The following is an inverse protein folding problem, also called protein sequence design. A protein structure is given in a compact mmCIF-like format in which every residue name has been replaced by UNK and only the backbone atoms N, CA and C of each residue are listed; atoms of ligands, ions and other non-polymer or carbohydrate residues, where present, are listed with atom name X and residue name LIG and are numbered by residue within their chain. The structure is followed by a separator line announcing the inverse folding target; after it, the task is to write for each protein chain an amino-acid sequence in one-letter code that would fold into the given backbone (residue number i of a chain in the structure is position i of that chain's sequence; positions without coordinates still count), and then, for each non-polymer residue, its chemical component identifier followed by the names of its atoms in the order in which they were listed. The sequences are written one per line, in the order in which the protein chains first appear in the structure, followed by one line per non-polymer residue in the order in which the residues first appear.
data_IF_061426550494
#
_entry.id   IF_061426550494
#
_cell.length_a   1.000
_cell.length_b   1.000
_cell.length_c   1.000
_cell.angle_alpha   90.00
_cell.angle_beta   90.00
_cell.angle_gamma   90.00
#
_symmetry.space_group_name_H-M   'P 1'
#
loop_
_entity.id
_entity.type
_entity.pdbx_description
1 polymer ?
#
# COMPACT_ATOMS: atom_id res chain seq x y z
N UNK A 1 -17.84 4.70 28.86
CA UNK A 1 -17.60 3.69 28.86
C UNK A 1 -19.04 3.03 29.09
N UNK A 2 -19.52 2.38 27.60
CA UNK A 2 -21.07 1.56 28.07
C UNK A 2 -20.79 0.31 29.11
N UNK A 3 -21.77 -0.44 29.68
CA UNK A 3 -22.05 -1.99 29.86
C UNK A 3 -22.83 -2.11 29.16
N UNK A 4 -22.66 -3.44 28.83
CA UNK A 4 -22.86 -5.14 28.46
C UNK A 4 -23.41 -5.95 29.50
N UNK A 5 -24.80 -5.80 30.14
CA UNK A 5 -25.18 -7.26 31.06
C UNK A 5 -24.80 -8.96 29.98
N UNK A 6 -24.23 -9.10 30.53
CA UNK A 6 -24.60 -11.00 30.33
C UNK A 6 -24.60 -11.90 31.38
N UNK A 7 -25.35 -12.84 30.82
CA UNK A 7 -25.54 -13.45 31.82
C UNK A 7 -24.56 -14.60 32.81
N UNK A 8 -24.62 -14.41 34.08
CA UNK A 8 -23.72 -14.78 35.01
C UNK A 8 -23.88 -16.50 35.31
N UNK A 9 -23.96 -16.93 36.36
CA UNK A 9 -23.59 -18.32 36.95
C UNK A 9 -24.81 -17.76 38.56
N UNK A 10 -25.54 -18.92 38.78
CA UNK A 10 -27.05 -19.06 39.83
C UNK A 10 -27.91 -18.27 39.34
N UNK A 11 -28.43 -17.66 38.25
CA UNK A 11 -29.41 -16.27 37.74
C UNK A 11 -28.61 -15.00 38.07
N UNK A 12 -27.36 -15.10 38.42
CA UNK A 12 -26.53 -13.48 38.63
C UNK A 12 -26.17 -13.17 37.00
N UNK A 13 -25.64 -11.98 36.92
CA UNK A 13 -25.19 -11.25 35.70
C UNK A 13 -23.79 -10.42 35.86
N UNK A 14 -23.49 -10.56 35.20
CA UNK A 14 -21.78 -9.68 35.02
C UNK A 14 -21.99 -8.44 33.87
N UNK A 15 -21.60 -7.65 34.22
CA UNK A 15 -21.28 -6.55 33.80
C UNK A 15 -19.94 -6.70 33.26
N UNK A 16 -19.66 -6.30 31.63
CA UNK A 16 -18.76 -6.02 31.23
C UNK A 16 -18.54 -4.78 30.54
N UNK A 17 -17.42 -4.05 30.93
CA UNK A 17 -16.83 -2.99 30.73
C UNK A 17 -16.66 -2.46 29.43
N UNK A 18 -17.55 -2.01 28.50
CA UNK A 18 -17.27 -1.72 27.06
C UNK A 18 -15.97 -0.16 26.54
N UNK A 19 -15.47 -0.30 26.14
CA UNK A 19 -15.00 0.89 25.33
C UNK A 19 -16.37 1.35 23.69
N UNK A 20 -16.12 2.60 23.68
CA UNK A 20 -17.41 2.97 22.21
C UNK A 20 -17.08 1.90 21.05
N UNK A 21 -18.18 2.52 20.37
CA UNK A 21 -18.19 2.17 18.95
C UNK A 21 -18.37 0.64 18.23
N UNK A 22 -16.93 -0.29 17.87
CA UNK A 22 -17.52 -1.77 17.43
C UNK A 22 -17.25 -2.76 18.16
N UNK A 23 -16.97 -2.73 19.49
CA UNK A 23 -16.41 -3.73 20.66
C UNK A 23 -17.93 -3.32 21.19
N UNK A 24 -18.37 -2.48 21.65
CA UNK A 24 -20.12 -2.61 21.98
C UNK A 24 -20.75 -3.38 21.36
N UNK A 25 -20.81 -3.39 19.60
CA UNK A 25 -21.72 -3.82 19.14
C UNK A 25 -21.46 -5.35 19.09
N UNK A 26 -20.49 -5.85 18.68
CA UNK A 26 -19.80 -7.04 19.03
C UNK A 26 -20.09 -7.88 20.63
N UNK A 27 -20.01 -6.80 21.81
CA UNK A 27 -19.98 -7.34 23.14
C UNK A 27 -21.65 -7.85 23.12
N UNK A 28 -22.59 -6.85 22.87
CA UNK A 28 -24.00 -6.86 22.73
C UNK A 28 -24.51 -8.11 21.76
N UNK A 29 -24.11 -8.38 20.82
CA UNK A 29 -24.01 -9.75 19.76
C UNK A 29 -23.83 -10.48 21.09
N UNK A 30 -22.59 -10.94 21.07
CA UNK A 30 -21.99 -11.93 22.26
C UNK A 30 -22.97 -11.98 23.20
N UNK A 31 -23.27 -10.89 23.91
CA UNK A 31 -24.23 -11.05 24.78
C UNK A 31 -25.66 -11.69 24.79
N UNK A 32 -26.10 -11.47 23.28
CA UNK A 32 -26.96 -12.06 22.87
C UNK A 32 -27.20 -13.11 22.03
N UNK A 33 -26.58 -13.92 21.85
CA UNK A 33 -25.96 -15.44 21.14
C UNK A 33 -25.92 -16.33 22.75
N UNK A 34 -25.09 -15.64 24.01
CA UNK A 34 -25.34 -16.50 24.96
C UNK A 34 -26.50 -16.51 25.41
N UNK A 35 -27.24 -15.56 25.59
CA UNK A 35 -28.56 -15.71 25.79
C UNK A 35 -29.45 -16.17 25.37
N UNK A 36 -29.22 -16.13 24.05
CA UNK A 36 -30.61 -17.23 23.42
C UNK A 36 -30.29 -18.86 23.31
N UNK A 37 -29.01 -18.87 23.77
CA UNK A 37 -28.23 -20.29 23.81
C UNK A 37 -28.65 -20.96 25.03
N UNK A 38 -28.72 -20.14 26.16
CA UNK A 38 -28.40 -20.27 27.83
C UNK A 38 -29.03 -21.55 28.24
N UNK A 39 -30.45 -22.33 28.05
CA UNK A 39 -31.25 -23.42 27.67
C UNK A 39 -29.95 -24.73 27.51
N UNK A 40 -29.02 -24.37 27.00
CA UNK A 40 -28.22 -25.68 26.70
C UNK A 40 -26.39 -25.76 27.25
N UNK A 41 -26.55 -24.42 27.93
CA UNK A 41 -25.20 -24.24 28.46
C UNK A 41 -25.47 -24.55 30.24
N UNK A 42 -23.96 -24.87 30.76
CA UNK A 42 -24.05 -24.99 32.27
C UNK A 42 -23.14 -23.72 32.55
N UNK A 43 -23.47 -22.86 33.45
CA UNK A 43 -22.61 -22.07 34.02
C UNK A 43 -22.17 -22.37 35.38
N UNK A 44 -20.73 -22.06 35.33
CA UNK A 44 -19.97 -22.15 36.55
C UNK A 44 -19.23 -20.84 36.87
N UNK A 45 -19.32 -20.42 38.28
CA UNK A 45 -18.17 -19.32 38.56
C UNK A 45 -16.38 -19.92 38.95
N UNK A 46 -16.09 -19.58 37.79
CA UNK A 46 -14.61 -19.74 38.14
C UNK A 46 -13.65 -19.77 39.00
N UNK A 47 -12.50 -20.33 40.06
CA UNK A 47 -11.93 -20.07 40.85
C UNK A 47 -10.37 -20.04 40.49
N UNK A 48 -9.89 -18.87 40.91
CA UNK A 48 -8.27 -18.93 41.12
C UNK A 48 -7.75 -20.40 41.14
N UNK A 49 -6.64 -20.79 39.40
CA UNK A 49 -6.09 -22.16 40.11
C UNK A 49 -6.49 -22.91 38.95
N UNK A 50 -7.00 -23.97 38.91
CA UNK A 50 -7.60 -24.74 37.94
C UNK A 50 -9.27 -25.52 37.97
N UNK A 51 -9.58 -25.44 36.70
CA UNK A 51 -11.07 -25.47 37.11
C UNK A 51 -11.49 -26.43 35.88
N UNK A 52 -12.24 -27.80 35.92
CA UNK A 52 -12.42 -28.63 35.09
C UNK A 52 -13.74 -28.85 34.92
N UNK A 53 -14.21 -29.11 33.49
CA UNK A 53 -15.73 -29.12 33.42
C UNK A 53 -15.88 -30.23 32.86
N UNK A 54 -16.63 -31.31 32.92
CA UNK A 54 -17.16 -32.50 32.47
C UNK A 54 -18.46 -32.31 31.74
N UNK A 55 -19.32 -31.24 31.90
CA UNK A 55 -20.36 -30.46 31.36
C UNK A 55 -19.91 -30.17 30.14
N UNK A 56 -21.02 -30.95 28.65
CA UNK A 56 -20.77 -30.55 27.75
C UNK A 56 -21.75 -28.93 27.26
N UNK A 57 -20.83 -27.97 26.53
CA UNK A 57 -21.37 -26.53 26.26
C UNK A 57 -20.99 -26.10 27.79
N UNK A 58 -19.74 -26.02 28.83
CA UNK A 58 -19.81 -25.48 29.99
C UNK A 58 -19.58 -24.07 29.35
N UNK A 59 -20.09 -23.26 30.31
CA UNK A 59 -19.88 -21.55 30.92
C UNK A 59 -19.11 -21.16 32.12
N UNK A 60 -17.55 -20.70 31.67
CA UNK A 60 -16.90 -19.93 32.99
C UNK A 60 -17.22 -18.97 32.93
N UNK A 61 -17.24 -18.32 34.69
CA UNK A 61 -17.94 -17.15 34.27
C UNK A 61 -16.86 -16.32 35.23
N UNK A 62 -15.75 -15.19 35.55
CA UNK A 62 -14.62 -15.02 36.24
C UNK A 62 -15.42 -13.57 36.60
N UNK A 63 -15.74 -13.32 38.30
CA UNK A 63 -16.03 -12.16 38.88
C UNK A 63 -15.27 -11.23 39.36
N UNK A 64 -13.77 -11.87 39.58
CA UNK A 64 -12.66 -11.21 39.94
C UNK A 64 -11.16 -11.48 39.79
N UNK A 65 -10.79 -10.82 40.01
CA UNK A 65 -8.75 -10.87 39.19
C UNK A 65 -8.35 -12.05 39.51
N UNK A 66 -7.64 -12.74 38.89
CA UNK A 66 -6.56 -14.14 39.12
C UNK A 66 -6.05 -14.30 37.98
N UNK A 67 -5.82 -15.84 37.94
CA UNK A 67 -4.95 -16.73 37.15
C UNK A 67 -6.08 -17.81 37.04
N UNK A 68 -6.91 -18.32 35.81
CA UNK A 68 -7.93 -19.67 35.91
C UNK A 68 -7.16 -20.48 34.61
N UNK A 69 -6.82 -22.15 35.29
CA UNK A 69 -6.57 -22.74 34.27
C UNK A 69 -7.92 -23.78 33.57
N UNK A 70 -8.17 -23.71 32.49
CA UNK A 70 -9.50 -24.66 32.12
C UNK A 70 -8.55 -25.84 31.51
N UNK A 71 -10.09 -26.59 31.70
CA UNK A 71 -9.48 -28.43 31.32
C UNK A 71 -11.49 -28.72 30.70
N UNK A 72 -11.61 -29.41 29.94
CA UNK A 72 -12.56 -29.93 29.72
C UNK A 72 -13.27 -29.39 28.52
N UNK A 73 -14.57 -29.37 28.81
CA UNK A 73 -15.86 -28.79 28.14
C UNK A 73 -16.26 -27.59 28.03
N UNK A 74 -15.53 -26.57 28.54
CA UNK A 74 -15.58 -24.99 28.65
C UNK A 74 -15.60 -24.32 26.90
N UNK A 75 -17.21 -23.78 26.33
CA UNK A 75 -17.22 -23.24 25.25
C UNK A 75 -17.35 -21.62 25.18
N UNK A 76 -17.78 -21.18 26.37
CA UNK A 76 -17.38 -19.84 26.49
C UNK A 76 -17.03 -19.37 27.72
N UNK A 77 -16.41 -17.97 27.94
CA UNK A 77 -16.12 -17.57 29.52
C UNK A 77 -16.48 -15.88 29.40
N UNK A 78 -16.99 -16.02 30.18
CA UNK A 78 -17.44 -14.33 30.72
C UNK A 78 -16.47 -13.72 31.70
N UNK A 79 -16.04 -12.78 31.30
CA UNK A 79 -15.12 -11.81 32.60
C UNK A 79 -15.38 -10.64 32.74
N UNK A 80 -15.77 -10.21 34.01
CA UNK A 80 -16.59 -9.02 34.16
C UNK A 80 -17.19 -8.96 35.50
N UNK A 81 -17.57 -7.68 35.85
CA UNK A 81 -17.99 -7.43 37.47
C UNK A 81 -19.30 -8.46 37.99
N UNK A 82 -18.95 -9.03 38.82
CA UNK A 82 -20.84 -8.95 39.37
C UNK A 82 -21.52 -8.55 39.80
N UNK A 83 -23.14 -8.02 38.95
CA UNK A 83 -24.12 -7.29 39.42
C UNK A 83 -25.05 -7.88 39.77
N UNK A 84 -25.06 -7.56 41.29
CA UNK A 84 -26.27 -8.20 41.71
C UNK A 84 -27.98 -7.00 42.33
N UNK A 85 -27.49 -6.25 41.65
CA UNK A 85 -27.96 -5.02 41.75
C UNK A 85 -27.91 -4.01 40.15
N UNK A 86 -29.39 -4.33 39.54
CA UNK A 86 -29.35 -3.21 38.26
C UNK A 86 -29.10 -1.88 38.67
N UNK A 87 -29.21 -1.06 39.70
CA UNK A 87 -29.02 0.38 39.88
C UNK A 87 -27.42 0.53 39.66
N UNK A 88 -25.98 -0.66 40.51
CA UNK A 88 -25.07 -0.65 39.90
C UNK A 88 -24.43 -1.24 39.03
N UNK A 89 -23.39 0.10 38.67
CA UNK A 89 -22.23 -0.54 37.49
C UNK A 89 -21.35 -0.95 37.98
N UNK A 90 -20.78 -2.19 38.32
CA UNK A 90 -19.16 -2.35 38.92
C UNK A 90 -18.47 -2.60 37.93
N UNK A 91 -17.48 -2.17 38.22
CA UNK A 91 -16.39 -2.84 37.36
C UNK A 91 -15.34 -3.52 37.70
N UNK A 92 -14.76 -4.37 36.77
CA UNK A 92 -13.88 -5.08 37.11
C UNK A 92 -12.29 -4.31 36.93
N UNK A 93 -10.89 -3.98 37.76
CA UNK A 93 -10.03 -3.07 37.58
C UNK A 93 -8.92 -4.10 37.65
N UNK A 94 -9.04 -4.96 38.18
CA UNK A 94 -7.90 -6.59 38.36
C UNK A 94 -7.60 -7.37 37.20
N UNK A 95 -6.44 -7.16 36.99
CA UNK A 95 -5.92 -8.23 35.92
C UNK A 95 -6.25 -9.79 36.12
N UNK A 96 -7.08 -10.45 34.79
CA UNK A 96 -7.70 -11.71 34.86
C UNK A 96 -6.56 -12.64 33.51
N UNK A 97 -6.26 -13.74 33.67
CA UNK A 97 -5.62 -14.56 33.13
C UNK A 97 -6.33 -15.78 33.10
N UNK A 98 -6.52 -16.12 31.53
CA UNK A 98 -7.83 -17.60 31.37
C UNK A 98 -6.55 -18.27 30.49
N UNK A 99 -6.13 -19.39 31.26
CA UNK A 99 -5.51 -20.54 30.15
C UNK A 99 -6.46 -22.06 29.35
N UNK A 100 -6.79 -21.52 28.45
CA UNK A 100 -7.57 -22.86 28.03
C UNK A 100 -6.87 -23.40 26.97
N UNK A 101 -5.60 -23.53 27.61
CA UNK A 101 -5.10 -24.86 26.71
C UNK A 101 -5.05 -25.91 27.19
N UNK A 102 -5.92 -26.19 27.88
CA UNK A 102 -6.40 -27.53 28.66
C UNK A 102 -7.88 -28.14 27.66
N UNK A 103 -8.07 -27.04 26.99
CA UNK A 103 -10.04 -27.15 26.10
C UNK A 103 -9.30 -27.83 24.93
N UNK A 104 -10.65 -29.17 24.52
CA UNK A 104 -10.21 -29.35 23.21
C UNK A 104 -11.04 -28.84 22.32
N UNK A 105 -11.93 -27.83 22.52
CA UNK A 105 -12.69 -27.37 21.68
C UNK A 105 -12.90 -25.81 21.53
N UNK A 106 -12.87 -25.18 20.77
CA UNK A 106 -13.36 -23.72 20.33
C UNK A 106 -13.89 -22.70 21.86
N UNK A 107 -13.06 -22.33 21.97
CA UNK A 107 -13.24 -21.26 23.55
C UNK A 107 -14.13 -19.85 22.48
N UNK A 108 -14.89 -19.32 22.50
CA UNK A 108 -15.24 -17.64 23.03
C UNK A 108 -15.22 -17.18 24.34
N UNK A 109 -14.41 -15.97 24.53
CA UNK A 109 -14.22 -15.07 25.33
C UNK A 109 -15.00 -13.42 25.69
N UNK A 110 -15.60 -13.14 26.55
CA UNK A 110 -15.61 -11.81 26.71
C UNK A 110 -14.59 -11.23 28.10
N UNK A 111 -14.77 -10.58 27.90
CA UNK A 111 -13.90 -10.12 28.82
C UNK A 111 -13.98 -8.34 29.08
N UNK A 112 -14.47 -7.90 29.95
CA UNK A 112 -14.69 -6.66 30.36
C UNK A 112 -13.67 -5.92 31.87
N UNK A 113 -12.14 -6.16 31.58
CA UNK A 113 -11.20 -5.93 32.78
C UNK A 113 -10.92 -5.07 32.40
N UNK A 114 -10.90 -3.62 33.29
CA UNK A 114 -9.91 -2.43 32.92
C UNK A 114 -8.33 -2.73 33.49
N UNK A 115 -8.34 -3.69 34.44
CA UNK A 115 -6.95 -4.09 34.35
C UNK A 115 -5.68 -5.36 33.64
N UNK A 116 -6.66 -5.10 32.22
CA UNK A 116 -6.40 -5.93 30.94
C UNK A 116 -6.53 -7.63 31.32
N UNK A 117 -6.79 -8.25 29.76
CA UNK A 117 -6.70 -9.74 29.99
C UNK A 117 -5.92 -10.37 29.46
N UNK A 118 -5.09 -11.75 29.93
CA UNK A 118 -4.26 -12.79 29.48
C UNK A 118 -4.94 -13.52 29.18
N UNK A 119 -5.48 -13.98 27.85
CA UNK A 119 -6.22 -15.10 27.13
C UNK A 119 -4.96 -16.17 26.49
N UNK A 120 -5.03 -17.19 26.62
CA UNK A 120 -4.20 -18.68 26.00
C UNK A 120 -4.77 -19.66 25.71
N UNK A 121 -5.24 -19.23 24.40
CA UNK A 121 -5.98 -19.85 23.93
C UNK A 121 -5.84 -21.45 23.17
N UNK A 122 -4.59 -21.58 23.22
CA UNK A 122 -4.75 -23.16 22.84
C UNK A 122 -4.99 -23.75 21.35
N UNK A 123 -4.88 -24.88 21.29
CA UNK A 123 -4.45 -25.51 19.77
C UNK A 123 -6.15 -25.39 19.04
N UNK A 124 -7.02 -25.63 19.79
CA UNK A 124 -8.68 -25.38 19.54
C UNK A 124 -9.20 -24.51 18.81
N UNK A 125 -8.84 -23.02 18.79
CA UNK A 125 -9.26 -21.72 17.96
C UNK A 125 -10.09 -21.27 19.14
N UNK A 126 -11.05 -20.23 18.36
CA UNK A 126 -11.83 -19.68 18.91
C UNK A 126 -12.50 -17.87 18.87
N UNK A 127 -12.96 -17.44 19.75
CA UNK A 127 -12.83 -15.83 19.76
C UNK A 127 -12.37 -15.75 21.05
N UNK A 128 -11.51 -14.47 21.00
CA UNK A 128 -11.31 -13.46 22.13
C UNK A 128 -11.78 -12.42 21.86
N UNK A 129 -12.69 -11.63 22.63
CA UNK A 129 -13.44 -10.07 22.82
C UNK A 129 -12.67 -9.49 24.12
N UNK A 130 -11.76 -8.74 23.88
CA UNK A 130 -11.66 -8.12 25.20
C UNK A 130 -11.84 -6.76 25.08
N UNK A 131 -12.43 -5.69 25.75
CA UNK A 131 -13.22 -4.61 25.40
C UNK A 131 -12.15 -3.18 26.03
N UNK A 132 -11.59 -3.50 26.52
CA UNK A 132 -10.75 -2.45 27.45
C UNK A 132 -9.38 -2.59 27.99
N UNK A 133 -8.13 -2.30 28.28
CA UNK A 133 -7.39 -2.24 29.16
C UNK A 133 -5.98 -2.77 28.27
N UNK A 134 -4.88 -3.30 29.14
CA UNK A 134 -3.52 -3.90 28.09
C UNK A 134 -3.82 -5.65 28.41
N UNK A 135 -4.32 -5.61 27.14
CA UNK A 135 -4.67 -7.27 27.12
C UNK A 135 -3.47 -7.95 26.08
N UNK A 136 -3.38 -9.06 26.48
CA UNK A 136 -2.60 -10.21 25.54
C UNK A 136 -3.36 -11.58 25.22
N UNK A 137 -2.83 -11.62 23.92
CA UNK A 137 -3.73 -12.51 23.14
C UNK A 137 -3.02 -13.98 22.82
N UNK A 138 -2.83 -15.13 22.97
CA UNK A 138 -2.12 -16.09 22.47
C UNK A 138 -2.42 -17.51 22.12
N UNK A 139 -2.72 -17.94 20.64
CA UNK A 139 -3.43 -19.04 20.11
C UNK A 139 -2.82 -19.99 19.81
N UNK A 140 -1.50 -19.93 19.66
CA UNK A 140 -0.59 -21.60 19.55
C UNK A 140 -0.92 -22.01 18.00
N UNK A 141 -1.93 -22.60 17.54
CA UNK A 141 -2.65 -23.31 16.53
C UNK A 141 -4.25 -22.88 16.87
N UNK A 142 -4.85 -23.42 15.40
CA UNK A 142 -6.22 -22.92 14.66
C UNK A 142 -6.23 -21.58 14.95
N UNK A 143 -8.26 -21.88 14.35
CA UNK A 143 -8.17 -20.14 13.61
C UNK A 143 -9.00 -19.17 14.68
N UNK A 144 -8.56 -18.22 15.01
CA UNK A 144 -9.04 -17.48 15.83
C UNK A 144 -9.42 -15.89 15.86
N UNK A 145 -10.75 -15.69 16.30
CA UNK A 145 -11.00 -13.85 15.92
C UNK A 145 -10.89 -13.19 17.15
N UNK A 146 -9.76 -12.28 17.48
CA UNK A 146 -9.42 -11.50 18.33
C UNK A 146 -9.60 -9.82 17.90
N UNK A 147 -10.67 -9.29 19.73
CA UNK A 147 -10.82 -7.79 19.53
C UNK A 147 -9.92 -7.93 20.81
N UNK A 148 -9.28 -6.85 20.68
CA UNK A 148 -8.56 -6.82 22.23
C UNK A 148 -8.88 -4.93 22.76
N UNK A 149 -9.74 -3.81 21.86
CA UNK A 149 -10.29 -2.42 22.23
C UNK A 149 -9.51 -1.86 22.37
N UNK A 150 -9.89 -1.01 23.42
CA UNK A 150 -8.83 -0.12 23.79
C UNK A 150 -7.63 -0.43 25.01
N UNK A 151 -6.16 -0.29 24.58
CA UNK A 151 -5.21 -0.27 25.47
C UNK A 151 -3.92 -0.67 24.31
N UNK A 152 -2.85 -0.48 24.99
CA UNK A 152 -1.74 -1.53 24.02
C UNK A 152 -1.50 -2.86 24.21
N UNK A 153 -2.24 -3.08 23.11
CA UNK A 153 -2.38 -4.97 23.30
C UNK A 153 -1.03 -5.82 22.90
N UNK A 154 -1.20 -6.72 23.05
CA UNK A 154 -0.38 -7.92 22.47
C UNK A 154 -0.87 -9.12 21.79
N UNK A 155 -0.74 -9.62 20.72
CA UNK A 155 -1.86 -10.20 20.08
C UNK A 155 -0.76 -11.18 19.27
N UNK A 156 -0.51 -12.27 19.57
CA UNK A 156 0.60 -13.52 19.07
C UNK A 156 -0.54 -14.70 18.96
N UNK A 157 -1.10 -14.85 17.26
CA UNK A 157 -2.36 -15.51 16.68
C UNK A 157 -1.91 -17.43 16.80
N UNK A 158 -0.36 -17.07 16.47
CA UNK A 158 0.33 -18.76 16.63
C UNK A 158 -0.27 -19.33 14.63
N UNK A 159 -0.26 -20.44 14.89
CA UNK A 159 -0.26 -20.74 13.06
C UNK A 159 -2.31 -20.78 13.20
N UNK A 160 -2.21 -20.86 11.85
CA UNK A 160 -3.76 -20.80 11.48
C UNK A 160 -4.40 -19.98 10.86
N UNK A 161 -5.57 -19.47 10.65
CA UNK A 161 -6.30 -18.57 9.83
C UNK A 161 -6.76 -17.24 10.44
N UNK A 162 -6.29 -16.36 11.25
CA UNK A 162 -6.79 -15.64 12.47
C UNK A 162 -7.44 -14.50 11.68
N UNK A 163 -8.01 -13.32 12.49
CA UNK A 163 -8.38 -12.56 12.03
C UNK A 163 -8.49 -11.56 13.40
N UNK A 164 -7.84 -10.24 13.32
CA UNK A 164 -7.35 -9.50 14.25
C UNK A 164 -7.40 -8.19 14.32
N UNK A 165 -8.22 -7.57 15.10
CA UNK A 165 -8.25 -6.55 15.34
C UNK A 165 -7.92 -5.56 16.72
N UNK A 166 -6.97 -5.27 16.44
CA UNK A 166 -6.10 -4.89 17.85
C UNK A 166 -6.96 -3.45 18.65
N UNK A 167 -7.76 -2.49 17.85
CA UNK A 167 -8.59 -1.73 18.18
C UNK A 167 -7.41 -0.58 18.17
N UNK A 168 -7.58 -0.17 19.24
CA UNK A 168 -7.26 1.56 19.60
C UNK A 168 -6.20 1.52 20.31
N UNK A 169 -4.70 2.45 20.62
CA UNK A 169 -3.27 2.41 21.18
C UNK A 169 -2.53 1.70 20.35
N UNK A 170 -1.59 1.82 20.92
CA UNK A 170 -0.28 1.27 20.15
C UNK A 170 0.25 -0.31 20.61
N UNK A 171 -0.30 -1.19 19.77
CA UNK A 171 -0.32 -2.42 19.73
C UNK A 171 0.48 -3.62 18.97
N UNK A 172 0.68 -4.56 19.70
CA UNK A 172 1.86 -5.78 18.99
C UNK A 172 1.24 -7.16 18.29
N UNK A 173 1.37 -6.92 17.09
CA UNK A 173 0.56 -8.02 16.96
C UNK A 173 1.55 -8.99 15.80
N UNK A 174 1.99 -10.22 16.12
CA UNK A 174 2.68 -10.78 16.01
C UNK A 174 1.61 -12.06 15.07
N UNK A 175 1.80 -12.51 14.05
CA UNK A 175 0.80 -13.54 12.73
C UNK A 175 2.17 -14.51 12.92
N UNK A 176 1.57 -16.11 12.79
CA UNK A 176 2.01 -16.86 12.31
C UNK A 176 1.68 -17.51 11.18
N UNK A 177 1.80 -18.66 11.11
CA UNK A 177 1.67 -19.52 9.43
C UNK A 177 0.22 -19.80 9.03
N UNK A 178 -0.28 -19.46 7.64
CA UNK A 178 -1.97 -19.40 7.96
C UNK A 178 -1.79 -18.66 7.14
N UNK A 179 -3.29 -18.52 6.60
CA UNK A 179 -4.04 -17.15 5.88
C UNK A 179 -4.78 -16.15 7.00
N UNK A 180 -3.86 -15.03 7.71
CA UNK A 180 -4.62 -14.00 8.70
C UNK A 180 -5.12 -12.41 7.86
N UNK A 181 -5.88 -12.09 8.73
CA UNK A 181 -6.44 -10.47 8.43
C UNK A 181 -6.28 -9.86 9.21
N UNK A 182 -5.79 -9.05 9.06
CA UNK A 182 -5.40 -7.39 10.89
C UNK A 182 -6.06 -6.26 9.98
N UNK A 183 -7.04 -5.89 10.94
CA UNK A 183 -7.62 -4.37 10.70
C UNK A 183 -6.69 -3.47 11.89
N UNK A 184 -5.84 -2.33 11.46
CA UNK A 184 -5.30 -1.35 12.08
C UNK A 184 -5.59 -0.07 12.72
N UNK A 185 -6.16 0.32 14.00
CA UNK A 185 -6.60 1.47 14.24
C UNK A 185 -5.44 2.80 14.66
N UNK A 186 -4.33 2.53 15.07
CA UNK A 186 -3.18 2.64 16.17
C UNK A 186 -2.14 2.89 15.38
N UNK A 187 -1.12 3.37 16.17
CA UNK A 187 0.25 2.94 15.85
C UNK A 187 0.89 2.12 15.88
N UNK A 188 0.71 0.94 15.34
CA UNK A 188 0.34 -0.88 15.46
C UNK A 188 2.08 -1.34 15.19
N UNK A 189 2.68 -2.70 15.47
CA UNK A 189 3.95 -2.92 15.00
C UNK A 189 3.23 -4.24 14.87
N UNK A 190 3.41 -4.83 13.31
CA UNK A 190 2.62 -5.85 12.80
C UNK A 190 4.05 -7.02 12.14
N UNK A 191 3.99 -7.48 12.85
CA UNK A 191 4.93 -8.89 12.32
C UNK A 191 4.42 -9.81 11.49
N UNK A 192 4.44 -11.03 10.44
CA UNK A 192 4.41 -11.99 10.48
C UNK A 192 4.84 -12.43 9.01
N UNK A 193 6.09 -13.26 9.52
CA UNK A 193 6.85 -13.91 8.32
C UNK A 193 6.67 -15.28 7.96
N UNK A 194 5.51 -15.63 8.36
CA UNK A 194 4.84 -16.83 7.85
C UNK A 194 3.52 -16.72 6.74
N UNK A 195 3.33 -18.13 6.32
CA UNK A 195 2.07 -17.76 5.39
C UNK A 195 1.42 -16.58 5.00
N UNK A 196 0.67 -16.21 4.64
CA UNK A 196 -0.37 -15.38 4.03
C UNK A 196 -0.67 -14.09 4.51
N UNK A 197 -0.29 -13.03 4.56
CA UNK A 197 -1.12 -11.66 5.45
C UNK A 197 -1.75 -10.69 5.02
N UNK A 198 -2.83 -10.61 4.96
CA UNK A 198 -3.64 -9.00 5.01
C UNK A 198 -3.94 -8.43 5.91
N UNK A 199 -3.33 -7.01 5.49
CA UNK A 199 -3.28 -6.06 6.57
C UNK A 199 -4.07 -4.78 5.77
N UNK A 200 -4.87 -4.55 6.91
CA UNK A 200 -5.55 -2.69 6.47
C UNK A 200 -5.36 -2.27 7.47
N UNK A 201 -4.90 -0.62 7.24
CA UNK A 201 -4.21 -0.14 8.22
C UNK A 201 -5.44 1.46 7.84
N UNK A 202 -6.11 1.78 9.36
CA UNK A 202 -7.02 2.48 9.58
C UNK A 202 -6.42 4.22 9.76
N UNK A 203 -4.86 3.89 10.69
CA UNK A 203 -4.81 5.31 11.07
C UNK A 203 -3.25 4.81 11.91
N UNK A 204 -2.83 5.63 11.97
CA UNK A 204 -1.41 5.88 12.86
C UNK A 204 0.01 5.83 11.78
N UNK A 205 0.67 5.73 12.32
CA UNK A 205 2.19 6.27 11.58
C UNK A 205 2.88 4.46 12.19
N UNK A 206 1.98 3.12 11.54
CA UNK A 206 2.17 1.89 11.95
C UNK A 206 3.90 1.80 11.27
N UNK A 207 4.32 0.28 12.01
CA UNK A 207 5.67 -0.10 11.15
C UNK A 207 5.28 -2.22 11.32
N UNK A 208 5.57 -2.37 10.15
CA UNK A 208 4.65 -3.42 8.89
C UNK A 208 6.13 -4.27 8.55
N UNK A 209 6.36 -5.97 8.80
CA UNK A 209 7.25 -6.54 8.46
C UNK A 209 6.69 -7.81 8.25
N UNK A 210 6.09 -8.10 7.22
CA UNK A 210 5.24 -9.33 6.79
C UNK A 210 6.32 -10.14 5.41
N UNK A 211 6.39 -11.50 5.37
CA UNK A 211 6.71 -12.08 4.50
C UNK A 211 6.50 -12.26 3.26
N UNK A 212 6.35 -13.12 2.31
CA UNK A 212 6.14 -13.37 0.86
C UNK A 212 4.16 -13.01 0.67
N UNK A 213 4.27 -12.84 -0.27
CA UNK A 213 2.33 -12.50 -1.06
C UNK A 213 1.63 -12.09 -0.11
N UNK A 214 2.05 -11.12 0.69
CA UNK A 214 1.46 -9.86 1.48
C UNK A 214 0.55 -9.19 0.83
N UNK A 215 -0.86 -8.95 1.15
CA UNK A 215 -1.64 -7.92 1.08
C UNK A 215 -1.84 -6.57 1.93
N UNK A 216 -1.11 -5.49 1.83
CA UNK A 216 -1.39 -4.48 2.43
C UNK A 216 -2.37 -3.45 2.21
N UNK A 217 -3.62 -2.78 2.62
CA UNK A 217 -4.25 -1.61 2.18
C UNK A 217 -3.82 -0.56 3.18
N UNK A 218 -2.93 0.45 2.85
CA UNK A 218 -3.21 1.66 3.64
C UNK A 218 -3.68 2.78 3.28
N UNK A 219 -4.73 3.49 4.16
CA UNK A 219 -5.63 4.71 4.43
C UNK A 219 -4.81 5.60 5.48
N UNK A 220 -4.08 5.21 6.32
CA UNK A 220 -3.16 6.16 7.13
C UNK A 220 -2.06 6.70 6.29
N UNK A 221 -1.53 7.62 6.86
CA UNK A 221 -0.35 8.38 6.57
C UNK A 221 1.45 7.80 7.44
N UNK A 222 2.42 7.83 6.93
CA UNK A 222 3.60 7.62 7.92
C UNK A 222 3.87 6.37 7.85
N UNK A 223 3.42 5.22 7.71
CA UNK A 223 3.36 3.78 7.62
C UNK A 223 4.97 3.48 7.09
N UNK A 224 5.53 2.67 8.00
CA UNK A 224 6.66 2.07 7.93
C UNK A 224 6.83 0.49 7.69
N UNK A 225 6.74 0.37 6.15
CA UNK A 225 6.49 -0.92 5.72
C UNK A 225 7.78 -1.73 5.17
N UNK A 226 7.70 -3.02 5.43
CA UNK A 226 8.55 -4.07 4.91
C UNK A 226 7.59 -5.40 4.51
N UNK A 227 7.90 -5.89 2.83
CA UNK A 227 7.22 -6.41 2.76
C UNK A 227 8.28 -7.78 1.90
N UNK A 228 7.55 -9.21 1.67
CA UNK A 228 8.30 -9.98 1.02
C UNK A 228 7.87 -9.66 -0.59
N UNK A 229 8.54 -11.26 -1.48
CA UNK A 229 8.41 -11.58 -2.65
C UNK A 229 6.54 -11.39 -2.82
N UNK A 230 6.21 -10.91 -4.14
CA UNK A 230 5.15 -11.12 -4.67
C UNK A 230 4.46 -10.15 -4.19
N UNK A 231 4.40 -9.28 -3.02
CA UNK A 231 3.79 -8.66 -2.23
C UNK A 231 3.07 -7.44 -3.60
N UNK A 232 2.00 -6.65 -2.35
CA UNK A 232 0.89 -5.61 -2.59
C UNK A 232 0.96 -4.68 -1.88
N UNK A 233 1.06 -3.51 -1.54
CA UNK A 233 0.64 -2.02 -0.92
C UNK A 233 -0.03 -1.51 -2.11
N UNK A 234 -0.79 -0.80 -1.06
CA UNK A 234 -2.01 -0.08 -1.71
C UNK A 234 -2.25 1.00 -1.41
N UNK A 235 -2.39 2.09 -1.61
CA UNK A 235 -2.90 3.72 -0.91
C UNK A 235 -1.79 4.27 -0.32
N UNK A 236 -1.91 5.24 0.95
CA UNK A 236 -1.39 5.30 1.99
C UNK A 236 -0.54 7.14 1.52
N UNK A 237 -0.12 7.42 2.56
CA UNK A 237 0.58 8.92 2.19
C UNK A 237 1.37 9.15 2.96
N UNK A 238 2.62 9.66 2.19
CA UNK A 238 4.46 10.05 2.91
C UNK A 238 4.38 8.23 3.63
N UNK A 239 4.49 6.90 3.04
CA UNK A 239 5.02 6.29 3.55
C UNK A 239 6.19 5.56 3.25
N UNK A 240 6.91 5.05 4.02
CA UNK A 240 8.15 4.46 3.63
C UNK A 240 8.26 2.69 3.20
N UNK A 241 7.95 2.29 2.11
CA UNK A 241 7.80 0.63 1.70
C UNK A 241 9.41 0.47 1.05
N UNK A 242 9.41 -0.73 1.82
CA UNK A 242 10.50 -1.60 0.99
C UNK A 242 10.04 -3.01 0.87
N UNK A 243 10.11 -3.82 -0.56
CA UNK A 243 10.42 -4.88 -1.31
C UNK A 243 11.71 -5.47 -1.05
N UNK A 244 11.78 -6.63 -0.44
CA UNK A 244 12.90 -6.99 -0.14
C UNK A 244 13.08 -8.63 -1.02
N UNK A 245 11.66 -9.01 -1.63
CA UNK A 245 11.77 -9.81 -2.75
C UNK A 245 12.26 -9.96 -4.23
N UNK A 246 12.10 -10.44 -4.67
CA UNK A 246 12.05 -10.55 -6.71
C UNK A 246 11.32 -9.94 -7.12
N UNK A 247 9.48 -9.48 -7.05
CA UNK A 247 8.88 -9.30 -7.59
C UNK A 247 7.76 -8.53 -6.31
N UNK A 248 7.30 -7.03 -6.83
CA UNK A 248 6.33 -6.14 -5.93
C UNK A 248 5.36 -5.69 -6.40
N UNK A 249 4.43 -5.32 -6.03
CA UNK A 249 3.52 -4.19 -6.96
C UNK A 249 3.24 -3.12 -5.99
N UNK A 250 2.73 -1.95 -5.83
CA UNK A 250 2.08 -0.39 -5.55
C UNK A 250 0.60 -0.49 -6.40
N UNK A 251 -0.24 0.29 -5.48
CA UNK A 251 -1.33 0.56 -6.02
C UNK A 251 -1.71 1.90 -5.54
N UNK A 252 -1.36 3.07 -6.15
CA UNK A 252 -1.89 4.19 -5.59
C UNK A 252 -0.75 4.84 -4.84
N UNK A 253 -0.51 5.61 -3.98
CA UNK A 253 0.43 6.03 -2.89
C UNK A 253 0.43 7.55 -3.11
N UNK A 254 0.89 8.04 -2.04
CA UNK A 254 1.37 9.51 -2.69
C UNK A 254 2.39 10.33 -1.64
N UNK A 255 3.39 10.90 -2.17
CA UNK A 255 4.43 11.17 -1.37
C UNK A 255 5.14 10.10 -0.87
N UNK A 256 5.13 8.73 -1.46
CA UNK A 256 5.61 7.80 -0.86
C UNK A 256 7.61 7.45 -1.24
N UNK A 257 8.19 7.14 0.11
CA UNK A 257 9.47 6.24 -0.55
C UNK A 257 9.76 4.70 -0.67
N UNK A 258 9.63 4.79 -1.77
CA UNK A 258 9.50 3.17 -2.43
C UNK A 258 10.62 2.69 -2.89
N UNK A 259 11.21 1.70 -2.21
CA UNK A 259 12.27 0.71 -2.05
C UNK A 259 11.86 -0.97 -2.98
N UNK A 260 13.06 -1.18 -3.87
CA UNK A 260 12.83 -2.44 -4.61
C UNK A 260 13.84 -3.08 -4.38
N UNK A 261 14.22 -4.68 -4.01
CA UNK A 261 15.88 -5.22 -4.57
C UNK A 261 15.17 -5.97 -6.02
N UNK A 262 14.00 -6.15 -6.27
CA UNK A 262 13.73 -6.51 -7.11
C UNK A 262 12.87 -6.02 -8.28
N UNK A 263 12.19 -6.98 -9.05
CA UNK A 263 11.02 -5.95 -10.21
C UNK A 263 10.07 -5.50 -9.10
N UNK A 264 9.46 -3.88 -9.70
CA UNK A 264 8.62 -3.58 -9.39
C UNK A 264 7.47 -3.03 -10.46
N UNK A 265 6.17 -3.05 -9.90
CA UNK A 265 5.07 -2.40 -10.99
C UNK A 265 4.53 -1.23 -10.07
N UNK A 266 4.74 -0.25 -10.23
CA UNK A 266 3.77 0.94 -9.58
C UNK A 266 2.58 1.43 -10.50
N UNK A 267 1.25 1.59 -9.90
CA UNK A 267 0.47 1.91 -10.72
C UNK A 267 -0.52 3.30 -10.32
N UNK A 268 -0.66 4.56 -10.56
CA UNK A 268 -1.72 5.13 -9.59
C UNK A 268 -0.99 5.94 -8.99
N UNK A 269 0.53 6.12 -8.67
CA UNK A 269 0.89 6.60 -7.84
C UNK A 269 1.50 8.34 -7.86
N UNK A 270 1.12 9.06 -7.04
CA UNK A 270 1.46 10.37 -7.04
C UNK A 270 2.57 10.92 -6.41
N UNK A 271 3.40 11.57 -7.44
CA UNK A 271 4.53 12.53 -6.50
C UNK A 271 5.47 11.33 -5.50
N UNK A 272 5.56 10.42 -5.84
CA UNK A 272 6.19 9.33 -5.05
C UNK A 272 8.17 9.50 -5.40
N UNK A 273 8.66 8.94 -4.66
CA UNK A 273 10.46 8.80 -4.65
C UNK A 273 10.53 7.03 -4.71
N UNK A 274 10.68 6.53 -6.24
CA UNK A 274 10.88 5.10 -6.23
C UNK A 274 12.53 5.18 -6.52
N UNK A 275 12.88 4.02 -5.73
CA UNK A 275 14.41 2.94 -6.29
C UNK A 275 14.03 1.77 -6.04
N UNK A 276 14.56 1.32 -7.22
CA UNK A 276 14.43 -0.20 -7.83
C UNK A 276 15.40 -0.50 -8.55
N UNK A 277 16.22 -1.69 -7.74
CA UNK A 277 17.69 -2.17 -8.32
C UNK A 277 17.33 -3.02 -9.98
N UNK A 278 16.01 -3.61 -9.60
CA UNK A 278 15.16 -4.12 -11.19
C UNK A 278 14.70 -3.56 -12.03
N UNK A 279 13.67 -4.33 -12.68
CA UNK A 279 13.12 -2.93 -13.65
C UNK A 279 11.51 -3.12 -13.05
N UNK A 280 11.68 -1.30 -13.47
CA UNK A 280 10.57 -0.50 -13.04
C UNK A 280 9.37 -0.93 -14.22
N UNK A 281 8.18 -1.08 -13.94
CA UNK A 281 7.02 -0.61 -14.93
C UNK A 281 6.16 0.90 -14.10
N UNK A 282 6.00 1.29 -14.14
CA UNK A 282 4.90 2.47 -13.90
C UNK A 282 3.94 3.11 -15.16
N UNK A 283 2.57 3.01 -14.32
CA UNK A 283 1.19 3.16 -15.18
C UNK A 283 0.35 4.21 -14.68
N UNK A 284 0.07 5.35 -15.21
CA UNK A 284 -0.91 6.13 -14.89
C UNK A 284 -0.41 7.51 -13.34
N UNK A 285 1.07 7.27 -13.17
CA UNK A 285 1.44 7.88 -12.39
C UNK A 285 1.47 9.45 -12.73
N UNK A 286 1.22 10.75 -12.20
CA UNK A 286 1.04 11.67 -11.47
C UNK A 286 2.02 12.78 -10.81
N UNK A 287 1.88 13.50 -10.45
CA UNK A 287 2.99 14.46 -9.46
C UNK A 287 4.44 14.71 -9.84
N UNK A 288 5.07 14.91 -8.82
CA UNK A 288 6.22 15.15 -8.96
C UNK A 288 7.09 13.78 -8.58
N UNK A 289 7.16 12.95 -9.42
CA UNK A 289 7.79 11.74 -9.39
C UNK A 289 9.15 11.77 -9.65
N UNK A 290 10.29 11.12 -8.41
CA UNK A 290 11.84 10.36 -8.89
C UNK A 290 12.01 9.43 -9.30
N UNK A 291 12.69 8.73 -9.91
CA UNK A 291 12.70 7.68 -10.24
C UNK A 291 14.42 6.82 -10.60
N UNK A 292 14.65 5.61 -9.75
CA UNK A 292 16.03 5.43 -10.16
C UNK A 292 15.53 4.20 -10.09
N UNK A 293 15.84 3.41 -11.75
CA UNK A 293 15.91 1.76 -11.89
C UNK A 293 16.85 1.47 -12.73
N UNK A 294 17.20 0.08 -12.84
CA UNK A 294 17.86 -0.38 -13.56
C UNK A 294 17.17 -0.64 -14.88
N UNK A 295 16.31 -0.83 -14.77
CA UNK A 295 15.48 -0.26 -16.08
C UNK A 295 14.24 0.23 -16.06
N UNK A 296 13.61 0.97 -16.70
CA UNK A 296 12.40 1.64 -16.86
C UNK A 296 11.47 1.57 -18.00
N UNK A 297 10.17 1.10 -17.82
CA UNK A 297 9.50 1.44 -18.53
C UNK A 297 7.85 2.23 -17.64
N UNK A 298 7.81 3.60 -18.44
CA UNK A 298 6.60 4.44 -17.77
C UNK A 298 6.06 5.26 -18.88
N UNK A 299 4.42 4.61 -18.25
CA UNK A 299 3.52 5.31 -18.71
C UNK A 299 2.96 6.69 -17.69
N UNK A 300 2.79 7.70 -18.53
CA UNK A 300 2.52 8.51 -17.47
C UNK A 300 0.96 8.89 -17.22
N UNK A 301 0.54 10.16 -16.54
CA UNK A 301 -0.99 10.47 -16.72
C UNK A 301 -0.88 12.28 -16.60
N UNK A 302 -1.82 12.73 -17.12
CA UNK A 302 -1.71 14.57 -16.83
C UNK A 302 -1.09 15.08 -15.68
N UNK A 303 -0.38 15.73 -15.90
CA UNK A 303 0.39 16.03 -14.90
C UNK A 303 1.42 15.74 -14.03
N UNK A 304 2.52 14.34 -14.84
CA UNK A 304 3.56 13.96 -14.43
C UNK A 304 4.35 14.91 -14.86
N UNK A 305 5.34 14.84 -13.55
CA UNK A 305 6.48 15.57 -13.69
C UNK A 305 7.41 14.78 -13.23
N UNK A 306 8.11 14.06 -14.02
CA UNK A 306 9.29 12.90 -13.51
C UNK A 306 10.72 13.04 -13.81
N UNK A 307 11.74 13.26 -13.12
CA UNK A 307 12.93 12.87 -12.73
C UNK A 307 13.22 11.51 -12.73
N UNK A 308 14.35 11.13 -13.70
CA UNK A 308 15.04 9.54 -13.77
C UNK A 308 16.34 9.85 -13.91
N UNK A 309 16.98 9.07 -12.93
CA UNK A 309 18.28 9.00 -12.41
C UNK A 309 18.77 7.58 -12.60
N UNK A 310 18.31 6.88 -13.33
CA UNK A 310 18.51 5.45 -13.76
C UNK A 310 20.40 5.22 -14.14
N UNK A 311 20.29 3.90 -14.37
CA UNK A 311 21.87 3.38 -15.24
C UNK A 311 21.42 3.09 -15.89
N UNK A 312 19.91 2.64 -16.15
CA UNK A 312 20.06 1.37 -17.72
C UNK A 312 18.35 2.18 -18.33
N UNK A 313 18.42 1.44 -19.29
CA UNK A 313 17.45 2.50 -20.28
C UNK A 313 16.02 2.70 -20.14
N UNK A 314 15.56 3.59 -20.26
CA UNK A 314 14.36 4.39 -20.29
C UNK A 314 13.25 4.92 -21.30
N UNK A 315 11.85 3.69 -21.42
CA UNK A 315 11.00 4.19 -21.94
C UNK A 315 10.21 4.78 -21.33
N UNK A 316 9.89 6.08 -21.79
CA UNK A 316 8.75 7.07 -21.26
C UNK A 316 8.08 7.48 -22.20
N UNK A 317 6.49 7.04 -22.19
CA UNK A 317 5.21 7.42 -22.91
C UNK A 317 4.62 8.18 -22.10
N UNK A 318 4.39 9.68 -22.53
CA UNK A 318 3.64 10.79 -22.67
C UNK A 318 2.40 10.85 -23.15
N UNK A 319 1.45 10.19 -22.14
CA UNK A 319 -0.30 10.34 -23.38
C UNK A 319 -0.81 11.56 -23.34
N UNK A 320 -2.17 11.61 -22.75
CA UNK A 320 -2.65 12.83 -22.78
C UNK A 320 -2.42 13.71 -21.69
N UNK A 321 -2.51 15.09 -22.17
CA UNK A 321 -1.97 16.29 -21.14
C UNK A 321 -1.02 16.62 -20.99
N UNK A 322 -0.59 17.64 -19.98
CA UNK A 322 0.63 18.37 -19.91
C UNK A 322 1.85 17.38 -18.84
N UNK A 323 3.06 16.70 -19.31
CA UNK A 323 4.15 15.74 -18.96
C UNK A 323 5.04 16.34 -19.45
N UNK A 324 6.23 15.94 -18.05
CA UNK A 324 7.52 16.74 -18.18
C UNK A 324 7.99 15.17 -17.74
N UNK A 325 9.46 15.04 -18.41
CA UNK A 325 10.41 13.98 -18.24
C UNK A 325 11.60 14.89 -18.21
N UNK A 326 12.02 14.74 -17.18
CA UNK A 326 14.17 15.00 -16.95
C UNK A 326 14.67 14.02 -16.91
N UNK A 327 15.36 13.74 -18.14
CA UNK A 327 16.43 12.72 -17.77
C UNK A 327 18.14 13.31 -17.74
N UNK A 328 17.75 14.39 -17.22
CA UNK A 328 19.49 15.19 -17.39
C UNK A 328 20.77 14.24 -16.49
N UNK A 329 20.02 13.72 -15.73
CA UNK A 329 21.30 13.05 -14.90
C UNK A 329 21.25 11.45 -15.35
N UNK A 330 20.44 10.74 -16.28
CA UNK A 330 20.81 9.50 -16.52
C UNK A 330 21.94 9.84 -17.09
N UNK A 331 22.95 8.63 -17.14
CA UNK A 331 23.75 7.98 -17.93
C UNK A 331 23.27 7.19 -19.00
N UNK A 332 22.25 6.62 -19.40
CA UNK A 332 21.76 5.82 -20.44
C UNK A 332 21.08 6.29 -20.99
N UNK A 333 20.91 5.72 -22.41
CA UNK A 333 19.84 6.28 -23.32
C UNK A 333 18.30 6.34 -23.13
N UNK A 334 17.25 7.17 -23.37
CA UNK A 334 16.27 7.71 -23.04
C UNK A 334 15.78 7.29 -24.45
N UNK A 335 14.19 6.84 -24.85
CA UNK A 335 13.46 7.12 -25.31
C UNK A 335 12.09 7.72 -24.85
N UNK A 336 11.63 8.58 -25.19
CA UNK A 336 10.89 9.59 -25.00
C UNK A 336 9.60 9.32 -25.94
N UNK A 337 8.42 9.21 -25.94
CA UNK A 337 7.12 9.50 -26.92
C UNK A 337 6.36 10.34 -26.16
N UNK A 338 6.31 11.57 -27.08
CA UNK A 338 4.79 12.34 -26.43
C UNK A 338 3.41 11.72 -27.54
N UNK A 339 2.17 11.82 -27.22
CA UNK A 339 1.03 11.51 -27.85
C UNK A 339 0.51 12.95 -28.47
N UNK A 340 -0.90 13.24 -27.89
CA UNK A 340 -1.22 14.37 -27.97
C UNK A 340 -1.39 15.57 -26.64
N UNK A 341 -1.27 16.86 -26.83
CA UNK A 341 -0.97 17.35 -25.61
C UNK A 341 -0.19 17.90 -25.79
N UNK A 342 0.93 18.16 -24.83
CA UNK A 342 2.10 19.44 -24.44
C UNK A 342 2.94 18.23 -23.79
N UNK A 343 4.01 18.14 -24.01
CA UNK A 343 5.62 17.31 -23.50
C UNK A 343 6.43 18.07 -23.68
N UNK A 344 7.40 17.71 -22.09
CA UNK A 344 8.76 18.42 -22.00
C UNK A 344 9.76 17.35 -22.22
N UNK A 345 10.58 17.19 -22.40
CA UNK A 345 11.62 15.93 -22.64
C UNK A 345 13.06 16.32 -22.63
N UNK A 346 13.56 15.99 -21.21
CA UNK A 346 15.19 16.65 -21.50
C UNK A 346 15.64 15.18 -21.04
N UNK A 347 16.87 15.19 -22.30
CA UNK A 347 17.29 13.47 -22.70
C UNK A 347 19.05 14.41 -21.32
N UNK A 348 19.33 13.17 -21.18
CA UNK A 348 20.73 12.82 -20.47
C UNK A 348 22.23 12.35 -21.35
N UNK A 349 22.69 11.82 -20.85
CA UNK A 349 24.16 11.59 -21.69
C UNK A 349 24.33 10.42 -22.51
N UNK A 350 23.10 9.82 -22.46
CA UNK A 350 22.93 8.74 -23.51
C UNK A 350 22.60 9.19 -25.39
N UNK A 351 22.41 8.30 -26.02
CA UNK A 351 22.05 8.70 -27.51
C UNK A 351 20.58 8.68 -26.93
N UNK A 352 19.44 9.64 -27.05
CA UNK A 352 18.47 9.59 -26.60
C UNK A 352 17.93 9.53 -28.39
N UNK A 353 16.26 9.16 -27.88
CA UNK A 353 15.20 9.07 -28.70
C UNK A 353 14.22 9.95 -27.72
N UNK A 354 14.01 11.15 -28.73
CA UNK A 354 12.61 11.80 -28.25
C UNK A 354 12.10 12.56 -29.29
N UNK A 355 10.53 12.06 -29.35
CA UNK A 355 9.68 11.62 -30.51
C UNK A 355 8.47 12.94 -30.17
N UNK A 356 8.04 13.28 -31.02
CA UNK A 356 7.05 14.84 -31.02
C UNK A 356 5.93 14.53 -30.39
N UNK A 357 5.18 13.52 -31.07
CA UNK A 357 3.76 13.27 -31.37
C UNK A 357 2.95 14.17 -32.41
N UNK A 358 1.89 14.04 -32.52
CA UNK A 358 0.92 15.37 -32.51
C UNK A 358 0.46 16.47 -31.95
N UNK A 359 1.12 16.62 -30.91
CA UNK A 359 0.82 17.70 -29.97
C UNK A 359 1.72 18.57 -29.66
N UNK A 360 2.33 19.42 -28.80
CA UNK A 360 3.41 20.43 -28.93
C UNK A 360 4.62 19.99 -27.74
N UNK A 361 5.81 19.79 -28.24
CA UNK A 361 6.72 19.52 -27.52
C UNK A 361 8.04 20.21 -27.45
N UNK A 362 8.18 20.33 -26.30
CA UNK A 362 9.96 20.97 -26.04
C UNK A 362 10.91 19.82 -25.70
N UNK A 363 12.03 19.90 -26.57
CA UNK A 363 13.17 18.72 -26.50
C UNK A 363 14.21 19.34 -26.11
N UNK A 364 15.23 18.86 -25.11
CA UNK A 364 16.25 18.80 -25.09
C UNK A 364 17.04 17.97 -24.86
N UNK A 365 18.06 17.19 -25.91
CA UNK A 365 18.53 16.39 -26.51
C UNK A 365 19.84 15.90 -25.24
N UNK A 366 20.69 16.74 -24.76
CA UNK A 366 21.05 16.80 -23.49
C UNK A 366 22.58 16.33 -24.59
N UNK A 367 23.72 15.58 -23.84
CA UNK A 367 24.60 15.05 -24.58
C UNK A 367 24.48 13.70 -25.62
N UNK A 368 25.55 13.21 -26.27
CA UNK A 368 25.23 12.10 -26.93
C UNK A 368 25.04 12.52 -28.14
N UNK A 369 24.74 11.67 -29.17
CA UNK A 369 23.96 11.92 -30.34
C UNK A 369 22.56 11.67 -30.26
N UNK A 370 21.43 12.55 -30.41
CA UNK A 370 20.31 12.30 -30.06
C UNK A 370 19.14 12.45 -31.66
N UNK A 371 18.31 11.49 -31.37
CA UNK A 371 17.63 11.63 -32.13
C UNK A 371 15.98 12.48 -32.17
N UNK A 372 15.74 13.53 -33.19
CA UNK A 372 14.31 14.08 -32.86
C UNK A 372 13.46 13.62 -33.67
N UNK A 373 12.49 13.02 -33.53
CA UNK A 373 11.03 12.48 -34.26
C UNK A 373 10.24 12.52 -34.48
N UNK A 374 9.66 13.34 -35.53
CA UNK A 374 8.24 13.81 -36.00
C UNK A 374 7.60 13.03 -36.94
N UNK A 375 6.38 12.52 -36.59
CA UNK A 375 5.54 11.40 -37.79
C UNK A 375 4.55 12.27 -37.99
N UNK A 376 4.36 12.21 -39.50
CA UNK A 376 2.75 12.77 -39.99
C UNK A 376 2.09 12.21 -39.40
N UNK A 377 0.57 13.60 -38.63
CA UNK A 377 -0.26 13.27 -37.86
C UNK A 377 -1.83 13.13 -38.86
N UNK A 378 -2.64 12.89 -38.90
CA UNK A 378 -3.82 12.83 -39.49
C UNK A 378 -4.48 14.42 -39.27
N UNK A 379 -4.09 15.28 -38.12
CA UNK A 379 -4.52 15.96 -37.97
C UNK A 379 -3.51 17.45 -38.41
N UNK A 380 -3.96 18.58 -37.85
CA UNK A 380 -2.78 19.89 -37.92
C UNK A 380 -1.99 19.27 -36.82
N UNK A 381 -0.49 19.10 -36.67
CA UNK A 381 -0.11 19.59 -35.68
C UNK A 381 0.96 20.51 -35.30
N UNK A 382 1.39 20.09 -33.84
CA UNK A 382 1.54 21.52 -32.53
C UNK A 382 3.14 22.14 -33.36
N UNK A 383 2.92 23.31 -32.10
CA UNK A 383 4.47 23.63 -32.28
C UNK A 383 5.62 22.93 -31.41
N UNK A 384 6.46 22.73 -31.71
CA UNK A 384 7.91 22.16 -31.33
C UNK A 384 8.67 22.77 -31.52
N UNK A 385 9.95 22.36 -30.35
CA UNK A 385 10.97 22.95 -29.69
C UNK A 385 12.04 22.33 -29.61
N UNK A 386 13.11 22.02 -30.24
CA UNK A 386 14.26 21.64 -29.85
C UNK A 386 15.35 23.02 -29.31
N UNK A 387 15.72 22.59 -28.02
CA UNK A 387 16.68 23.45 -27.32
C UNK A 387 17.98 23.53 -27.65
N UNK A 388 18.66 22.79 -27.87
CA UNK A 388 19.99 21.89 -28.18
C UNK A 388 20.63 21.58 -29.42
N UNK A 389 19.51 21.63 -30.50
CA UNK A 389 20.19 20.58 -31.72
C UNK A 389 21.49 20.89 -32.10
N UNK A 390 21.90 21.88 -31.78
CA UNK A 390 23.71 21.92 -32.50
C UNK A 390 24.64 21.78 -31.77
N UNK A 391 24.15 21.16 -30.51
CA UNK A 391 24.98 20.39 -29.22
C UNK A 391 26.24 19.58 -29.75
N UNK A 392 25.32 18.62 -31.00
CA UNK A 392 26.09 17.76 -30.97
C UNK A 392 25.65 17.91 -32.48
N UNK A 393 26.76 17.34 -33.47
CA UNK A 393 26.93 17.12 -34.91
C UNK A 393 26.24 15.71 -35.10
N UNK A 394 26.14 14.93 -34.61
CA UNK A 394 25.42 13.56 -34.58
C UNK A 394 23.92 13.88 -34.61
N UNK A 395 23.61 15.01 -33.86
CA UNK A 395 22.17 15.08 -33.61
C UNK A 395 21.64 15.35 -35.04
N UNK A 396 20.25 14.11 -34.70
CA UNK A 396 19.46 13.99 -36.18
C UNK A 396 18.45 14.43 -36.03
N UNK A 397 17.54 15.19 -37.19
CA UNK A 397 15.98 15.41 -37.12
C UNK A 397 15.59 14.25 -37.90
N UNK A 398 14.57 13.56 -37.35
CA UNK A 398 14.08 12.80 -38.38
C UNK A 398 12.36 12.97 -38.58
N UNK A 399 11.93 13.08 -39.81
CA UNK A 399 10.52 13.45 -40.55
C UNK A 399 10.25 11.65 -41.28
N UNK A 400 9.21 11.35 -40.51
CA UNK A 400 8.59 10.40 -40.92
C UNK A 400 6.91 10.38 -41.77
N UNK A 401 6.69 9.82 -42.89
CA UNK A 401 6.22 9.85 -44.05
C UNK A 401 5.13 10.76 -43.72
N UNK A 402 6.05 12.40 -43.99
CA UNK A 402 6.02 13.27 -45.31
C UNK A 402 6.62 12.82 -46.96
N UNK A 403 6.86 12.30 -47.10
CA UNK A 403 7.09 12.23 -49.05
C UNK A 403 8.04 13.23 -48.78
N UNK A 404 9.10 13.36 -48.51
CA UNK A 404 9.95 14.36 -48.32
C UNK A 404 11.55 13.46 -49.05
N UNK A 405 11.55 12.81 -49.43
CA UNK A 405 12.24 11.81 -49.95
C UNK A 405 12.51 11.64 -51.63
N UNK A 406 11.24 12.37 -51.91
CA UNK A 406 11.05 12.33 -53.24
C UNK A 406 11.30 13.97 -54.08
N UNK A 407 11.63 13.92 -55.01
CA UNK A 407 11.61 15.56 -55.95
C UNK A 407 11.78 16.42 -55.10
N UNK A 408 12.63 16.86 -54.16
CA UNK A 408 13.21 18.01 -53.27
C UNK A 408 12.42 18.46 -52.37
N UNK A 409 11.48 17.71 -51.96
CA UNK A 409 10.72 17.79 -51.07
C UNK A 409 10.76 18.76 -49.47
N UNK A 410 12.17 17.95 -49.03
CA UNK A 410 13.11 18.88 -48.10
C UNK A 410 13.53 20.09 -48.32
N UNK A 411 14.21 20.15 -49.54
CA UNK A 411 15.10 21.75 -50.01
C UNK A 411 13.79 22.52 -50.00
N UNK A 412 12.65 22.20 -50.45
CA UNK A 412 11.26 23.24 -50.23
C UNK A 412 11.16 23.25 -49.03
N UNK A 413 10.83 22.72 -47.68
CA UNK A 413 10.55 23.13 -46.24
C UNK A 413 12.13 23.71 -45.86
N UNK A 414 13.09 23.84 -46.13
CA UNK A 414 14.17 24.04 -45.99
C UNK A 414 13.71 25.77 -46.70
N UNK A 415 14.01 25.46 -48.00
CA UNK A 415 13.73 27.28 -48.39
C UNK A 415 12.79 27.96 -48.08
N UNK A 416 11.36 27.72 -47.63
CA UNK A 416 10.48 28.62 -46.96
C UNK A 416 10.59 28.12 -45.12
N UNK A 417 11.94 27.92 -44.81
CA UNK A 417 12.29 28.29 -43.46
C UNK A 417 12.20 29.69 -42.95
N UNK A 418 11.73 29.84 -41.72
CA UNK A 418 11.86 31.28 -40.89
C UNK A 418 13.61 31.00 -40.03
N UNK A 419 14.11 31.89 -40.52
CA UNK A 419 15.10 32.72 -39.31
C UNK A 419 14.99 33.98 -38.80
N UNK A 420 14.75 33.65 -37.55
CA UNK A 420 14.51 34.71 -36.51
C UNK A 420 15.34 34.94 -35.48
N UNK A 421 15.99 35.76 -35.01
CA UNK A 421 16.72 35.77 -33.71
C UNK A 421 17.57 35.01 -33.27
N UNK A 422 18.36 34.40 -34.01
CA UNK A 422 19.49 33.18 -34.25
C UNK A 422 18.88 32.49 -34.42
N UNK A 423 17.57 31.62 -34.61
CA UNK A 423 16.73 30.18 -34.38
C UNK A 423 16.21 30.61 -36.12
N UNK A 424 16.06 28.71 -36.78
CA UNK A 424 15.40 28.63 -37.54
C UNK A 424 13.72 27.63 -37.21
N UNK A 425 12.84 28.08 -37.85
CA UNK A 425 11.81 27.03 -37.67
C UNK A 425 11.71 26.42 -39.03
N UNK A 426 10.56 25.59 -39.30
CA UNK A 426 10.46 24.86 -40.60
C UNK A 426 8.94 24.70 -40.31
N UNK A 427 8.34 24.73 -41.15
CA UNK A 427 6.78 24.13 -41.36
C UNK A 427 6.60 22.77 -42.48
N UNK A 428 5.92 21.92 -41.37
CA UNK A 428 5.71 20.50 -42.47
C UNK A 428 4.25 20.69 -43.13
N UNK A 429 4.20 19.88 -44.21
CA UNK A 429 2.99 19.95 -44.57
C UNK A 429 1.29 19.39 -43.83
N UNK A 430 1.40 19.23 -42.67
CA UNK A 430 0.46 18.68 -41.57
C UNK A 430 0.46 20.32 -40.88
N UNK A 431 0.98 21.14 -41.12
CA UNK A 431 1.14 22.53 -40.50
C UNK A 431 1.88 22.25 -38.84
N UNK A 432 2.91 20.81 -38.77
CA UNK A 432 3.75 20.72 -37.58
C UNK A 432 4.72 21.80 -37.89
N UNK A 433 5.06 22.25 -37.02
CA UNK A 433 6.18 23.87 -36.48
C UNK A 433 7.70 23.09 -35.95
N UNK A 434 8.85 23.44 -36.30
CA UNK A 434 9.49 22.59 -35.48
C UNK A 434 10.58 23.82 -35.57
N UNK A 435 10.93 24.34 -34.92
CA UNK A 435 11.96 25.54 -33.73
C UNK A 435 12.96 25.05 -33.80
N UNK A 436 14.24 24.91 -34.25
CA UNK A 436 15.23 24.70 -33.63
C UNK A 436 16.65 25.95 -33.41
N UNK A 437 16.72 26.07 -31.61
CA UNK A 437 16.91 26.89 -31.10
C UNK A 437 18.55 27.41 -31.27
N UNK A 438 18.74 28.67 -31.52
CA UNK A 438 20.84 28.45 -31.59
C UNK A 438 20.94 27.61 -33.03
N UNK A 439 20.17 27.44 -34.00
CA UNK A 439 20.53 26.93 -35.13
C UNK A 439 20.44 28.30 -36.27
N UNK A 440 21.32 28.10 -37.15
CA UNK A 440 20.67 29.45 -38.83
C UNK A 440 20.94 29.03 -40.38
N UNK A 441 21.48 27.40 -39.96
CA UNK A 441 22.00 26.89 -41.47
C UNK A 441 21.54 25.74 -41.11
N UNK A 442 20.82 25.19 -41.07
CA UNK A 442 19.98 24.00 -41.14
C UNK A 442 20.28 23.18 -42.76
N UNK A 443 20.99 21.97 -42.72
CA UNK A 443 21.03 21.25 -44.09
C UNK A 443 20.15 19.73 -44.13
N UNK A 444 20.15 19.90 -45.42
CA UNK A 444 19.67 17.97 -45.72
C UNK A 444 20.61 16.51 -44.61
N UNK A 445 21.41 17.38 -44.32
CA UNK A 445 22.31 16.41 -43.63
C UNK A 445 21.79 16.16 -41.94
N UNK A 446 20.99 16.93 -41.70
CA UNK A 446 20.73 16.85 -40.23
C UNK A 446 19.26 15.91 -39.53
N UNK A 447 18.84 16.05 -41.20
CA UNK A 447 17.53 15.20 -41.03
C UNK A 447 17.86 13.65 -41.70
N UNK A 448 16.72 13.02 -41.23
CA UNK A 448 16.46 11.22 -41.77
C UNK A 448 14.99 11.32 -42.49
N UNK A 449 14.97 10.24 -43.33
CA UNK A 449 13.34 10.53 -44.06
C UNK A 449 12.78 9.27 -44.36
N UNK A 450 11.43 8.87 -44.11
CA UNK A 450 10.99 7.90 -44.71
C UNK A 450 9.49 8.20 -44.64
#
# INVERSE_FOLDING_TARGET
MAIVTVMGAAGATVNVTVDGGDTLSLARAYARTLQDTAAGKTFSTLRSGGNMSTAGNAVGVVTVGGAYALDGAYVNIVAGALSTDAASSPVLTTPVEINARGVTAPVEVISGTLGGTTFLGGDSGGSFLATAGNDVFVGETGNFTVNTGSGNDIVDTGGGNDTVNAGAGDNQIYLGDGSNAVASWGQDTIIGEGGIQSVTIYGGDSSISLGPDALVKDTAAGSTMTVGNGSTVSGGTRDTVSFTGTTGTIAGGMSDTISAAGDLVVSQGVGNSISVTGSLTFLNGTGMTTVTAGQSTIFGAAGLDMSVNGSGNTLFVANEGNQTLDGALSGSPLHAFADNGTATFIGGNGNDTLVGGTGSTTMTGGLGDNLFAFTKGPSSGGDNIITDFGRSAGNVAALYQYGYENGGGLQSVLDAATVSGGNTTIQLSDSTKITFLGVNDLKASDFTLS
#
